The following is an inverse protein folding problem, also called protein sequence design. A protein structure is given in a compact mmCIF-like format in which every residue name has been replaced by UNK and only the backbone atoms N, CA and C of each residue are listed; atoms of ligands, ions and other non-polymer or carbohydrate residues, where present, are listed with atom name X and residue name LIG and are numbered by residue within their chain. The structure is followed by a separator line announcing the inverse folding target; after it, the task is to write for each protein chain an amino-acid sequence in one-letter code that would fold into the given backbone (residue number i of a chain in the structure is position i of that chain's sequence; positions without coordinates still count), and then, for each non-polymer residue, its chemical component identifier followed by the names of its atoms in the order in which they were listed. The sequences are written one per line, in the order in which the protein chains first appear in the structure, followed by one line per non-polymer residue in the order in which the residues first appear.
data_IF_624391602833
#
_entry.id   IF_624391602833
#
_cell.length_a   1.000
_cell.length_b   1.000
_cell.length_c   1.000
_cell.angle_alpha   90.00
_cell.angle_beta   90.00
_cell.angle_gamma   90.00
#
_symmetry.space_group_name_H-M   'P 1'
#
loop_
_entity.id
_entity.type
_entity.pdbx_description
1 polymer ?
#
# COMPACT_ATOMS: atom_id res chain seq x y z
N UNK A 1 -22.38 16.05 2.84
CA UNK A 1 -22.20 16.73 2.09
C UNK A 1 -20.51 16.81 1.70
N UNK A 2 -20.95 16.85 -0.06
CA UNK A 2 -19.29 16.15 -0.81
C UNK A 2 -18.06 17.25 0.16
N UNK A 3 -16.81 16.56 0.08
CA UNK A 3 -15.49 16.90 0.22
C UNK A 3 -15.16 18.09 -0.76
N UNK A 4 -14.78 19.25 -0.58
CA UNK A 4 -14.11 20.31 -1.72
C UNK A 4 -12.43 20.19 -1.77
N UNK A 5 -12.11 20.15 -3.19
CA UNK A 5 -10.71 20.05 -3.41
C UNK A 5 -9.44 21.28 -2.54
N UNK A 6 -8.94 20.72 -1.86
CA UNK A 6 -7.86 22.52 -1.63
C UNK A 6 -6.72 22.38 -2.45
N UNK A 7 -6.26 21.11 -2.59
CA UNK A 7 -4.91 20.98 -3.51
C UNK A 7 -4.82 19.67 -4.50
N UNK A 8 -4.67 19.78 -5.47
CA UNK A 8 -3.86 18.38 -6.50
C UNK A 8 -2.74 18.71 -6.86
N UNK A 9 -1.75 17.32 -6.13
CA UNK A 9 -0.87 16.70 -6.51
C UNK A 9 -0.57 15.95 -7.71
N UNK A 10 0.68 15.60 -7.90
CA UNK A 10 1.00 14.25 -8.63
C UNK A 10 -0.08 13.13 -8.54
N UNK A 11 0.50 12.57 -7.11
CA UNK A 11 0.18 11.37 -6.46
C UNK A 11 -1.17 12.20 -5.35
N UNK A 12 -0.89 12.76 -4.72
CA UNK A 12 -2.49 12.89 -3.92
C UNK A 12 -3.57 13.93 -4.12
N UNK A 13 -4.28 14.27 -3.53
CA UNK A 13 -5.39 15.05 -3.34
C UNK A 13 -5.84 16.05 -2.04
N UNK A 14 -5.71 17.04 -1.22
CA UNK A 14 -5.96 17.51 -0.50
C UNK A 14 -7.26 17.88 -0.66
N UNK A 15 -7.96 17.01 0.88
CA UNK A 15 -9.72 17.49 0.65
C UNK A 15 -9.76 18.37 1.97
N UNK A 16 -11.14 19.00 1.46
CA UNK A 16 -11.86 19.46 2.97
C UNK A 16 -13.18 19.15 3.00
N UNK A 17 -13.66 18.73 4.76
CA UNK A 17 -15.10 18.44 4.62
C UNK A 17 -15.45 18.71 6.35
N UNK A 18 -16.59 19.96 6.38
CA UNK A 18 -16.51 20.78 7.57
C UNK A 18 -15.54 21.00 8.44
N UNK A 19 -15.08 21.42 7.73
CA UNK A 19 -13.04 22.52 8.14
C UNK A 19 -12.27 21.87 8.75
N UNK A 20 -12.21 20.30 8.34
CA UNK A 20 -10.93 19.34 8.60
C UNK A 20 -10.70 18.94 7.04
N UNK A 21 -9.52 19.17 6.88
CA UNK A 21 -8.60 18.52 5.52
C UNK A 21 -7.86 17.84 5.71
N UNK A 22 -7.90 16.64 4.71
CA UNK A 22 -7.19 15.44 4.42
C UNK A 22 -7.04 15.03 3.60
N UNK A 23 -6.47 13.86 3.34
CA UNK A 23 -5.74 13.42 2.17
C UNK A 23 -6.07 12.05 1.76
N UNK A 24 -6.09 12.19 0.31
CA UNK A 24 -6.10 10.73 -0.73
C UNK A 24 -5.54 10.78 -1.82
N UNK A 25 -5.02 9.21 -2.05
CA UNK A 25 -4.43 9.30 -3.30
C UNK A 25 -5.66 9.36 -4.42
N UNK A 26 -4.53 9.90 -5.49
CA UNK A 26 -5.29 9.74 -7.02
C UNK A 26 -5.63 8.54 -7.37
N UNK A 27 -4.79 7.48 -7.24
CA UNK A 27 -4.61 6.39 -7.98
C UNK A 27 -4.51 5.33 -7.14
N UNK A 28 -5.33 4.24 -7.41
CA UNK A 28 -5.50 2.93 -5.86
C UNK A 28 -5.79 3.36 -4.83
N UNK A 29 -7.04 3.16 -4.25
CA UNK A 29 -7.94 3.54 -3.30
C UNK A 29 -7.24 2.40 -2.29
N UNK A 30 -6.98 1.25 -2.39
CA UNK A 30 -6.98 -0.15 -1.43
C UNK A 30 -5.53 -0.61 -1.72
N UNK A 31 -4.76 -0.99 -1.29
CA UNK A 31 -3.57 -1.70 -0.39
C UNK A 31 -3.62 -2.91 0.18
N UNK A 32 -2.69 -3.74 0.01
CA UNK A 32 -3.07 -5.15 0.97
C UNK A 32 -1.21 -4.68 1.84
N UNK A 33 -1.36 -5.68 2.70
CA UNK A 33 -0.18 -5.70 3.55
C UNK A 33 -0.28 -7.27 3.99
N UNK A 34 0.86 -8.37 3.73
CA UNK A 34 0.90 -9.24 3.92
C UNK A 34 1.85 -10.06 5.53
N UNK A 35 1.20 -10.42 6.06
CA UNK A 35 2.19 -11.14 7.32
C UNK A 35 1.92 -12.52 6.79
N UNK A 36 3.20 -12.97 6.51
CA UNK A 36 3.79 -14.58 5.98
C UNK A 36 4.66 -14.60 7.27
N UNK A 37 3.99 -16.28 7.23
CA UNK A 37 4.53 -16.56 8.59
C UNK A 37 5.25 -17.82 7.76
N UNK A 38 6.35 -18.30 8.37
CA UNK A 38 7.39 -19.96 7.79
C UNK A 38 6.88 -20.89 8.54
N UNK A 39 6.73 -21.80 7.93
CA UNK A 39 6.71 -23.71 8.89
C UNK A 39 7.63 -23.37 10.13
N UNK A 40 8.65 -22.86 10.17
CA UNK A 40 9.57 -22.89 11.26
C UNK A 40 9.06 -21.24 11.89
N UNK A 41 8.10 -20.85 11.94
CA UNK A 41 7.58 -19.93 12.87
C UNK A 41 8.05 -18.46 12.37
N UNK A 42 8.87 -18.16 11.51
CA UNK A 42 8.84 -16.96 11.70
C UNK A 42 8.27 -15.99 10.60
N UNK A 43 8.25 -14.80 10.78
CA UNK A 43 7.94 -13.97 9.83
C UNK A 43 8.93 -12.79 9.06
N UNK A 44 7.86 -12.62 7.45
CA UNK A 44 8.62 -12.48 6.48
C UNK A 44 8.76 -10.87 6.53
N UNK A 45 9.75 -10.31 6.50
CA UNK A 45 9.69 -8.68 6.40
C UNK A 45 10.68 -8.79 4.96
N UNK A 46 10.30 -6.85 4.45
CA UNK A 46 11.15 -6.48 2.84
C UNK A 46 11.54 -4.92 3.89
N UNK A 47 12.92 -4.74 3.41
CA UNK A 47 13.29 -3.84 3.70
C UNK A 47 13.59 -2.52 2.80
N UNK A 48 12.58 -1.28 2.60
CA UNK A 48 12.69 -0.17 1.88
C UNK A 48 12.79 1.07 1.99
N UNK A 49 13.78 1.85 0.87
CA UNK A 49 13.34 2.86 1.11
C UNK A 49 12.76 4.06 0.91
N UNK A 50 12.04 4.78 1.93
CA UNK A 50 10.55 5.11 2.09
C UNK A 50 10.98 6.90 1.92
N UNK A 51 10.72 7.61 0.85
CA UNK A 51 10.93 9.13 0.55
C UNK A 51 10.38 9.70 1.41
N UNK A 52 9.09 9.59 1.95
CA UNK A 52 8.44 10.32 2.57
C UNK A 52 9.18 10.41 4.26
N UNK A 53 9.53 9.20 4.80
CA UNK A 53 10.37 9.12 5.72
C UNK A 53 12.24 9.73 5.51
N UNK A 54 12.45 9.49 4.62
CA UNK A 54 13.73 9.75 4.49
C UNK A 54 14.56 8.85 4.85
N UNK A 55 14.80 7.34 5.42
CA UNK A 55 15.50 6.02 5.70
C UNK A 55 14.69 4.48 5.40
N UNK A 56 15.64 3.74 5.21
CA UNK A 56 15.14 2.13 4.91
C UNK A 56 14.27 2.07 5.97
N UNK A 57 12.98 1.14 5.48
CA UNK A 57 12.85 1.27 6.69
C UNK A 57 11.75 -0.64 6.53
N UNK A 58 11.72 -1.41 7.71
CA UNK A 58 11.34 -2.80 7.82
C UNK A 58 9.82 -2.44 7.91
N UNK A 59 9.52 -3.36 6.72
CA UNK A 59 7.74 -2.99 6.04
C UNK A 59 7.23 -4.19 5.80
N UNK A 60 6.25 -5.28 5.71
CA UNK A 60 5.20 -6.09 5.66
C UNK A 60 5.67 -6.00 3.79
N UNK A 61 5.46 -6.72 3.50
CA UNK A 61 5.45 -7.34 1.74
C UNK A 61 3.81 -6.59 1.55
N UNK A 62 4.28 -5.83 0.51
CA UNK A 62 2.87 -4.87 0.66
C UNK A 62 2.27 -4.02 -1.21
N UNK A 63 1.42 -3.90 -1.82
CA UNK A 63 1.16 -3.49 -2.51
C UNK A 63 -0.53 -2.45 -3.28
N UNK A 64 -0.50 -1.94 -4.11
CA UNK A 64 -1.62 -0.90 -4.16
C UNK A 64 -3.04 -2.26 -4.86
N UNK A 65 -3.80 -2.20 -4.92
CA UNK A 65 -5.13 -3.04 -5.55
C UNK A 65 -5.24 -2.03 -6.46
N UNK A 66 -5.65 -2.74 -7.73
CA UNK A 66 -5.88 -2.37 -9.11
C UNK A 66 -4.69 -1.78 -9.99
N UNK A 67 -3.75 -1.47 -9.72
CA UNK A 67 -2.11 -0.97 -10.26
C UNK A 67 -1.87 -1.15 -11.48
N UNK A 68 -1.95 -2.57 -11.38
CA UNK A 68 -2.07 -3.71 -13.04
C UNK A 68 -3.54 -3.95 -13.14
N UNK A 69 -4.51 -3.64 -12.85
CA UNK A 69 -5.60 -3.56 -13.53
C UNK A 69 -6.35 -4.97 -12.90
N UNK A 70 -5.92 -5.53 -11.84
CA UNK A 70 -6.18 -6.52 -10.83
C UNK A 70 -7.08 -6.31 -9.95
N UNK A 71 -7.94 -6.26 -9.44
CA UNK A 71 -8.71 -5.52 -8.52
C UNK A 71 -9.22 -6.79 -7.19
N UNK A 72 -8.72 -8.16 -7.37
CA UNK A 72 -8.86 -8.71 -5.80
C UNK A 72 -7.65 -8.48 -5.17
N UNK A 73 -7.97 -8.47 -3.73
CA UNK A 73 -7.13 -8.05 -2.89
C UNK A 73 -6.19 -9.28 -2.50
N UNK A 74 -6.92 -10.81 -2.14
CA UNK A 74 -6.24 -12.06 -2.53
C UNK A 74 -5.00 -12.02 -3.56
N UNK A 75 -5.71 -12.08 -4.39
CA UNK A 75 -4.30 -11.74 -6.03
C UNK A 75 -3.47 -11.11 -5.74
N UNK A 76 -3.42 -9.67 -5.05
CA UNK A 76 -2.40 -9.08 -5.37
C UNK A 76 -1.38 -9.61 -3.73
N UNK A 77 -2.41 -9.52 -2.97
CA UNK A 77 -1.30 -10.11 -1.70
C UNK A 77 -0.11 -11.08 -1.98
N UNK A 78 -0.61 -12.43 -2.82
CA UNK A 78 -0.11 -13.38 -3.75
C UNK A 78 0.92 -12.66 -4.52
N UNK A 79 0.87 -11.58 -5.27
CA UNK A 79 1.69 -11.23 -6.36
C UNK A 79 2.48 -10.26 -5.71
N UNK A 80 2.46 -9.37 -4.61
CA UNK A 80 3.29 -8.82 -4.20
C UNK A 80 4.38 -9.34 -3.18
N UNK A 81 3.78 -10.93 -2.12
CA UNK A 81 4.78 -11.76 -1.46
C UNK A 81 5.87 -12.53 -2.24
N UNK A 82 5.43 -12.57 -4.10
CA UNK A 82 6.33 -13.53 -4.56
C UNK A 82 7.19 -12.47 -5.14
N UNK A 83 6.63 -11.26 -5.68
CA UNK A 83 7.88 -10.38 -6.05
C UNK A 83 8.82 -9.77 -5.37
N UNK A 84 8.49 -9.41 -4.17
CA UNK A 84 9.04 -8.79 -3.28
C UNK A 84 10.15 -9.02 -2.39
N UNK A 85 9.35 -11.05 -2.44
CA UNK A 85 10.52 -11.92 -1.23
C UNK A 85 10.94 -12.92 -1.50
N UNK A 86 9.82 -13.32 -2.86
CA UNK A 86 10.48 -14.85 -3.93
C UNK A 86 9.64 -16.03 -3.23
N UNK A 87 8.77 -15.86 -2.16
CA UNK A 87 8.26 -16.46 -1.42
C UNK A 87 6.52 -16.76 -1.82
N UNK A 88 6.22 -17.63 -1.50
CA UNK A 88 4.96 -18.42 -1.92
C UNK A 88 3.96 -18.99 -0.80
N UNK A 89 2.26 -18.79 -1.56
CA UNK A 89 1.37 -19.21 -0.51
C UNK A 89 0.22 -20.09 -0.96
N UNK A 90 -0.45 -20.74 -0.59
CA UNK A 90 -1.27 -21.35 -0.97
C UNK A 90 -2.79 -20.93 -0.38
#
# INVERSE_FOLDING_TARGET
MSAKRVFEGKHVLVLERGGWQFVERKKAKEAVAVIARTPDGKLIFTEQFRHPVGARVIDWPAGLVGDEGNDDPAETARRELSEETGFTCK
#
